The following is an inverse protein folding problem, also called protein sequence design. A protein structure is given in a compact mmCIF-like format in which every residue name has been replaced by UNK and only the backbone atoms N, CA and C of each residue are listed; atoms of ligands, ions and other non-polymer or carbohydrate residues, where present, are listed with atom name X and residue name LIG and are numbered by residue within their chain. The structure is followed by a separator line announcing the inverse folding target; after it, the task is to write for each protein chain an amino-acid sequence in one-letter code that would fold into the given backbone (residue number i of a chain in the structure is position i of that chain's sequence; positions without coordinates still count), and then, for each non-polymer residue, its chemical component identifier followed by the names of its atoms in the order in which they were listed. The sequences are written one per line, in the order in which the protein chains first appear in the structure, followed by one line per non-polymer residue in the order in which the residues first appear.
data_IF_118938421302
#
_entry.id   IF_118938421302
#
_cell.length_a   1.000
_cell.length_b   1.000
_cell.length_c   1.000
_cell.angle_alpha   90.00
_cell.angle_beta   90.00
_cell.angle_gamma   90.00
#
_symmetry.space_group_name_H-M   'P 1'
#
loop_
_entity.id
_entity.type
_entity.pdbx_description
1 polymer ?
#
# COMPACT_ATOMS: atom_id res chain seq x y z
N UNK A 1 -28.04 -0.19 17.63
CA UNK A 1 -27.26 0.70 18.73
C UNK A 1 -26.15 1.36 17.46
N UNK A 2 -26.44 2.44 16.85
CA UNK A 2 -25.69 2.97 16.72
C UNK A 2 -24.16 3.47 17.01
N UNK A 3 -23.02 2.49 15.95
CA UNK A 3 -21.62 2.88 16.67
C UNK A 3 -21.43 4.23 16.44
N UNK A 4 -20.60 4.60 17.86
CA UNK A 4 -20.14 6.17 18.21
C UNK A 4 -18.79 5.99 17.56
N UNK A 5 -18.46 5.92 16.30
CA UNK A 5 -17.06 6.06 15.58
C UNK A 5 -17.21 6.39 14.54
N UNK A 6 -16.04 7.45 13.87
CA UNK A 6 -15.84 7.68 12.39
C UNK A 6 -15.04 6.35 11.70
N UNK A 7 -15.41 5.62 10.66
CA UNK A 7 -15.62 4.66 9.99
C UNK A 7 -15.10 5.10 8.95
N UNK A 8 -14.02 4.27 8.26
CA UNK A 8 -13.25 4.45 7.00
C UNK A 8 -13.36 3.23 6.21
N UNK A 9 -13.72 3.35 5.23
CA UNK A 9 -13.85 2.27 3.79
C UNK A 9 -12.36 2.40 3.24
N UNK A 10 -11.97 1.18 2.44
CA UNK A 10 -11.43 1.36 1.31
C UNK A 10 -11.63 1.95 0.26
N UNK A 11 -11.15 2.77 -0.74
CA UNK A 11 -11.52 3.48 -2.13
C UNK A 11 -10.37 3.51 -3.10
N UNK A 12 -9.93 4.54 -3.44
CA UNK A 12 -8.66 4.67 -3.93
C UNK A 12 -7.41 4.87 -3.26
N UNK A 13 -6.07 4.30 -4.00
CA UNK A 13 -4.97 4.45 -3.69
C UNK A 13 -4.41 5.54 -2.81
N UNK A 14 -4.80 6.95 -3.24
CA UNK A 14 -4.02 8.04 -2.39
C UNK A 14 -5.00 8.41 -0.96
N UNK A 15 -6.46 8.31 -1.32
CA UNK A 15 -7.15 7.74 0.40
C UNK A 15 -6.62 6.98 1.32
N UNK A 16 -6.12 5.83 0.60
CA UNK A 16 -5.81 4.94 1.26
C UNK A 16 -4.50 4.76 1.63
N UNK A 17 -3.29 5.04 0.70
CA UNK A 17 -2.26 5.60 1.50
C UNK A 17 -2.59 6.72 2.61
N UNK A 18 -3.48 7.76 2.17
CA UNK A 18 -3.99 8.71 3.86
C UNK A 18 -4.40 8.14 4.68
N UNK A 19 -5.01 7.23 4.67
CA UNK A 19 -5.89 6.18 5.79
C UNK A 19 -4.35 5.83 6.85
N UNK A 20 -3.78 4.66 6.04
CA UNK A 20 -2.66 4.05 6.49
C UNK A 20 -1.61 5.14 7.30
N UNK A 21 -1.16 6.55 6.57
CA UNK A 21 -0.42 7.21 6.77
C UNK A 21 -1.38 7.67 8.37
N UNK A 22 -2.20 8.19 8.53
CA UNK A 22 -3.16 8.42 9.56
C UNK A 22 -2.85 7.02 11.01
N UNK A 23 -3.03 5.62 10.49
CA UNK A 23 -2.95 4.81 10.75
C UNK A 23 -1.83 4.92 11.95
N UNK A 24 -0.45 5.02 11.08
CA UNK A 24 1.06 5.52 11.56
C UNK A 24 0.77 6.57 12.81
N UNK A 25 0.37 7.95 12.65
CA UNK A 25 0.48 8.96 13.33
C UNK A 25 -0.37 8.56 14.86
N UNK A 26 -1.49 7.42 14.86
CA UNK A 26 -2.04 6.97 15.82
C UNK A 26 -1.44 6.19 16.76
N UNK A 27 -0.47 5.04 15.99
CA UNK A 27 0.69 4.12 16.24
C UNK A 27 1.29 5.26 16.78
N UNK A 28 1.81 6.41 16.70
CA UNK A 28 2.89 6.98 17.16
C UNK A 28 2.14 7.29 18.52
N UNK A 29 1.19 8.22 18.35
CA UNK A 29 -0.12 8.40 19.71
C UNK A 29 -0.52 7.18 20.93
N UNK A 30 -0.03 6.32 20.74
CA UNK A 30 -0.15 5.21 21.61
C UNK A 30 -0.86 4.36 21.54
N UNK A 31 -1.94 4.44 20.27
CA UNK A 31 -2.68 3.61 19.81
C UNK A 31 -2.05 2.28 19.54
N UNK A 32 -3.40 1.53 19.57
CA UNK A 32 -3.14 -0.02 18.81
C UNK A 32 -3.58 0.02 17.45
N UNK A 33 -2.79 0.04 16.58
CA UNK A 33 -3.14 0.14 15.02
C UNK A 33 -4.42 -0.95 14.79
N UNK A 34 -3.41 -2.27 15.22
CA UNK A 34 -4.54 -3.17 14.78
C UNK A 34 -5.69 -3.41 15.19
N UNK A 35 -5.57 -3.37 16.21
CA UNK A 35 -7.32 -3.04 16.87
C UNK A 35 -8.18 -2.35 16.59
N UNK A 36 -7.81 -0.96 15.51
CA UNK A 36 -8.73 -0.28 14.53
C UNK A 36 -9.10 -0.86 13.51
N UNK A 37 -7.81 -1.92 13.03
CA UNK A 37 -8.49 -2.46 11.91
C UNK A 37 -9.32 -3.69 11.98
N UNK A 38 -10.62 -4.09 10.99
CA UNK A 38 -11.91 -4.64 10.85
C UNK A 38 -11.59 -5.76 10.50
N UNK A 39 -12.00 -6.77 10.41
CA UNK A 39 -12.00 -8.22 9.44
C UNK A 39 -13.01 -7.94 8.22
N UNK A 40 -13.88 -6.79 8.17
CA UNK A 40 -14.42 -6.54 6.75
C UNK A 40 -14.00 -5.33 5.93
N UNK A 41 -12.61 -5.34 6.26
CA UNK A 41 -11.54 -4.35 5.66
C UNK A 41 -11.86 -2.52 6.12
N UNK A 42 -12.41 -2.32 6.92
CA UNK A 42 -12.65 -1.44 7.22
C UNK A 42 -11.85 -0.40 8.59
N UNK A 43 -11.64 0.68 8.63
CA UNK A 43 -11.28 1.32 9.97
C UNK A 43 -11.91 2.27 11.02
N UNK A 44 -12.18 1.65 12.09
CA UNK A 44 -13.11 2.16 12.87
C UNK A 44 -12.34 3.13 14.53
N UNK A 45 -12.45 4.43 14.06
CA UNK A 45 -11.95 5.31 15.53
C UNK A 45 -13.03 5.67 16.64
N UNK A 46 -12.77 5.26 17.48
CA UNK A 46 -13.31 5.35 18.32
C UNK A 46 -13.43 6.50 19.12
N UNK A 47 -11.87 6.95 19.84
CA UNK A 47 -11.59 8.04 20.70
C UNK A 47 -10.44 7.96 19.64
N UNK A 48 -10.05 9.61 20.02
CA UNK A 48 -9.35 10.13 18.72
C UNK A 48 -7.94 10.45 20.29
N UNK A 49 -6.82 10.80 19.98
CA UNK A 49 -5.63 11.66 20.70
C UNK A 49 -5.90 12.89 20.63
N UNK A 50 -5.43 13.34 21.62
CA UNK A 50 -5.41 15.11 21.52
C UNK A 50 -4.63 15.49 20.39
N UNK A 51 -5.09 16.64 20.25
CA UNK A 51 -4.97 17.17 18.95
C UNK A 51 -3.75 17.83 18.59
N UNK A 52 -3.20 18.29 19.48
CA UNK A 52 -1.48 18.61 19.88
C UNK A 52 -0.94 16.92 19.36
N UNK A 53 -1.22 16.28 20.12
CA UNK A 53 -0.29 14.84 20.10
C UNK A 53 -0.42 14.75 18.38
N UNK A 54 -1.52 14.52 17.73
CA UNK A 54 -1.81 14.03 16.84
C UNK A 54 -1.15 15.26 15.27
N UNK A 55 -0.86 16.09 15.83
CA UNK A 55 -0.14 17.47 14.88
C UNK A 55 0.96 16.88 15.38
N UNK A 56 2.11 16.95 16.66
CA UNK A 56 3.13 16.74 16.59
C UNK A 56 4.14 15.42 15.99
N UNK A 57 2.84 14.42 16.22
CA UNK A 57 3.51 13.24 15.66
C UNK A 57 3.28 13.01 13.78
N UNK A 58 2.09 13.78 13.48
CA UNK A 58 2.42 13.80 11.98
C UNK A 58 3.46 14.83 11.73
N UNK A 59 3.44 15.62 12.17
CA UNK A 59 4.95 17.04 11.46
C UNK A 59 6.49 15.97 11.96
N UNK A 60 6.28 15.42 12.58
CA UNK A 60 7.92 14.40 13.43
C UNK A 60 8.30 13.34 11.78
N UNK A 61 6.96 12.92 11.45
CA UNK A 61 6.26 11.58 10.82
C UNK A 61 6.95 12.07 9.01
N UNK A 62 6.07 13.08 8.77
CA UNK A 62 6.48 14.16 7.99
C UNK A 62 8.16 14.41 7.94
N UNK A 63 8.57 15.11 8.35
CA UNK A 63 9.95 15.41 8.57
C UNK A 63 10.45 14.71 8.50
N UNK A 64 10.64 13.35 9.02
CA UNK A 64 11.18 11.65 8.56
C UNK A 64 11.32 11.88 7.20
N UNK A 65 9.87 11.55 6.56
CA UNK A 65 9.85 11.01 5.19
C UNK A 65 10.70 11.99 4.50
N UNK A 66 10.13 13.35 4.74
CA UNK A 66 10.59 13.91 3.29
C UNK A 66 11.90 15.07 3.96
N UNK A 67 13.03 14.83 4.58
CA UNK A 67 14.02 15.65 5.09
C UNK A 67 14.75 14.62 4.31
N UNK A 68 14.47 13.75 3.65
CA UNK A 68 16.28 13.36 2.57
C UNK A 68 15.77 14.21 1.30
N UNK A 69 15.19 15.21 0.95
CA UNK A 69 13.96 15.66 0.01
C UNK A 69 14.27 16.87 -0.22
N UNK A 70 15.48 17.54 0.05
CA UNK A 70 15.52 19.22 0.07
C UNK A 70 14.88 20.17 0.33
N UNK A 71 13.31 19.87 1.09
CA UNK A 71 12.65 20.66 1.06
C UNK A 71 12.91 21.12 3.08
N UNK A 72 12.44 22.15 3.39
CA UNK A 72 12.18 22.50 4.69
C UNK A 72 10.95 21.65 5.23
N UNK A 73 10.85 20.88 6.26
CA UNK A 73 9.60 20.37 6.23
C UNK A 73 8.64 20.57 7.30
N UNK A 74 9.32 20.59 8.43
CA UNK A 74 8.31 21.45 9.82
C UNK A 74 6.90 22.17 9.45
N UNK A 75 5.74 22.11 9.78
CA UNK A 75 5.02 22.97 9.88
C UNK A 75 5.05 23.72 11.44
N UNK A 76 5.36 23.18 12.59
CA UNK A 76 5.69 23.81 13.56
C UNK A 76 6.29 25.03 13.50
N UNK A 77 5.30 25.74 14.22
CA UNK A 77 5.53 27.11 14.08
C UNK A 77 5.75 28.15 13.33
N UNK A 78 5.24 27.70 11.64
CA UNK A 78 4.85 27.82 10.72
C UNK A 78 3.85 28.95 10.28
N UNK A 79 3.96 30.29 10.42
CA UNK A 79 2.84 31.20 9.91
C UNK A 79 2.42 31.80 8.92
N UNK A 80 3.30 31.36 7.84
CA UNK A 80 3.17 32.09 6.30
C UNK A 80 2.95 30.95 5.55
N UNK A 81 2.02 30.64 4.79
CA UNK A 81 1.74 30.01 3.42
C UNK A 81 2.88 30.10 2.42
N UNK A 82 3.79 29.25 1.97
CA UNK A 82 4.95 29.53 0.60
C UNK A 82 4.54 27.89 -0.08
N UNK A 83 4.97 27.96 -1.28
CA UNK A 83 5.27 27.43 -2.56
C UNK A 83 6.39 26.35 -2.24
N UNK A 84 7.23 26.87 -1.17
CA UNK A 84 8.43 26.07 -1.10
C UNK A 84 8.61 24.31 -0.12
N UNK A 85 7.12 24.20 0.79
CA UNK A 85 6.81 23.48 1.27
C UNK A 85 6.04 22.00 0.70
N UNK A 86 5.86 21.38 1.30
CA UNK A 86 5.38 19.58 0.23
C UNK A 86 4.19 19.67 0.51
N UNK A 87 3.38 20.47 1.31
CA UNK A 87 1.84 21.48 1.28
C UNK A 87 2.01 22.40 1.56
N UNK A 88 1.81 23.13 -0.06
CA UNK A 88 1.80 24.52 -0.10
C UNK A 88 0.51 25.13 0.33
N UNK A 89 1.04 26.37 0.73
CA UNK A 89 0.56 27.10 1.35
C UNK A 89 -0.24 26.86 2.95
N UNK A 90 0.10 25.74 3.30
CA UNK A 90 -0.65 25.17 4.76
C UNK A 90 -0.04 26.10 5.36
N UNK A 91 -0.32 26.61 6.42
CA UNK A 91 0.41 26.41 8.07
C UNK A 91 -0.07 26.00 9.14
N UNK A 92 0.48 25.83 10.04
CA UNK A 92 0.34 24.91 11.63
C UNK A 92 -1.20 25.04 11.55
N UNK A 93 -1.71 26.30 11.98
CA UNK A 93 -2.94 26.84 12.14
C UNK A 93 -4.09 26.29 11.16
N UNK A 94 -3.44 25.87 9.94
CA UNK A 94 -4.37 25.83 8.87
C UNK A 94 -4.58 24.00 9.09
N UNK A 95 -3.18 23.24 9.28
CA UNK A 95 -3.56 21.97 9.49
C UNK A 95 -4.16 21.74 11.00
N UNK A 96 -4.12 22.35 11.88
CA UNK A 96 -4.54 22.24 13.34
C UNK A 96 -6.09 22.27 12.98
N UNK A 97 -6.13 23.15 12.52
CA UNK A 97 -8.18 23.24 11.47
C UNK A 97 -8.53 22.09 11.09
N UNK A 98 -8.14 21.57 10.31
CA UNK A 98 -8.21 20.07 9.46
C UNK A 98 -8.65 18.85 10.24
N UNK A 99 -7.58 18.97 11.53
CA UNK A 99 -7.55 17.81 12.81
C UNK A 99 -8.66 17.84 13.36
N UNK A 100 -8.86 19.33 13.95
CA UNK A 100 -10.44 19.61 14.67
C UNK A 100 -11.34 19.29 13.72
N UNK A 101 -10.98 19.49 12.94
CA UNK A 101 -12.66 19.67 11.25
C UNK A 101 -12.64 17.43 11.61
N UNK A 102 -11.97 16.96 11.82
CA UNK A 102 -11.16 15.24 11.99
C UNK A 102 -12.30 14.50 12.78
N UNK A 103 -11.68 15.32 14.21
CA UNK A 103 -12.12 15.01 15.45
C UNK A 103 -13.61 15.39 15.96
N UNK A 104 -13.75 16.39 15.50
CA UNK A 104 -14.96 16.79 15.79
C UNK A 104 -16.39 16.48 14.73
N UNK A 105 -17.28 15.48 15.65
CA UNK A 105 -18.25 14.84 14.81
C UNK A 105 -19.11 15.44 14.07
N UNK A 106 -19.11 16.74 14.23
CA UNK A 106 -20.58 17.76 14.14
C UNK A 106 -19.99 19.00 12.97
N UNK A 107 -20.40 18.02 11.53
CA UNK A 107 -20.70 19.34 10.51
C UNK A 107 -22.54 19.35 10.50
N UNK A 108 -22.96 19.64 11.73
CA UNK A 108 -24.10 20.19 11.54
C UNK A 108 -24.00 21.56 12.51
N UNK A 109 -23.44 22.54 11.32
CA UNK A 109 -23.74 23.72 11.93
C UNK A 109 -25.23 24.08 12.09
N UNK A 110 -25.82 23.91 12.94
CA UNK A 110 -27.38 23.88 13.99
C UNK A 110 -27.97 25.27 14.03
N UNK A 111 -27.24 26.19 13.14
CA UNK A 111 -27.65 27.51 13.01
C UNK A 111 -27.95 28.33 11.43
N UNK A 112 -27.00 27.34 10.20
CA UNK A 112 -27.49 28.25 9.08
C UNK A 112 -28.39 27.34 8.08
N UNK A 113 -29.79 27.26 8.29
CA UNK A 113 -30.72 26.49 7.14
C UNK A 113 -30.62 27.33 5.86
N UNK A 114 -30.11 27.69 5.19
CA UNK A 114 -29.79 27.78 3.71
C UNK A 114 -31.56 27.30 3.21
N UNK A 115 -32.08 28.05 2.41
CA UNK A 115 -33.20 27.76 1.62
C UNK A 115 -32.09 27.24 -0.03
N UNK A 116 -32.24 26.09 0.17
CA UNK A 116 -31.40 25.31 -1.11
C UNK A 116 -31.05 24.50 -0.73
N UNK A 117 -31.22 22.73 -0.74
CA UNK A 117 -30.55 21.75 -0.48
C UNK A 117 -29.95 21.01 -1.48
N UNK A 118 -28.65 22.15 -1.51
CA UNK A 118 -27.25 21.37 -2.56
C UNK A 118 -26.47 20.48 -1.55
N UNK A 119 -26.53 19.49 -2.02
CA UNK A 119 -25.89 18.19 -1.44
C UNK A 119 -25.04 18.07 -2.56
N UNK A 120 -23.94 17.81 -1.63
CA UNK A 120 -22.65 17.24 -1.87
C UNK A 120 -21.71 16.10 -1.86
N UNK A 121 -21.32 15.51 -2.66
CA UNK A 121 -20.70 14.10 -2.50
C UNK A 121 -19.28 14.00 -2.54
N UNK A 122 -18.03 13.92 -1.33
CA UNK A 122 -16.73 13.33 -1.40
C UNK A 122 -16.39 12.60 -2.43
N UNK A 123 -15.57 13.06 -3.29
CA UNK A 123 -14.92 11.87 -4.19
C UNK A 123 -14.14 10.93 -3.95
N UNK A 124 -13.65 11.32 -2.22
CA UNK A 124 -12.54 10.18 -2.13
C UNK A 124 -13.36 9.23 -0.95
N UNK A 125 -14.13 9.47 -0.21
CA UNK A 125 -14.95 8.71 0.82
C UNK A 125 -16.41 8.44 0.41
N UNK A 126 -17.04 8.96 -0.64
CA UNK A 126 -18.40 8.91 -0.97
C UNK A 126 -19.19 9.72 0.03
N UNK A 127 -19.07 10.35 1.28
CA UNK A 127 -19.64 10.83 2.16
C UNK A 127 -20.46 12.17 2.02
N UNK A 128 -22.35 11.93 1.42
CA UNK A 128 -22.84 12.86 1.39
C UNK A 128 -22.92 14.23 2.61
N UNK A 129 -22.80 15.42 1.98
CA UNK A 129 -22.76 16.54 2.67
C UNK A 129 -23.75 17.42 2.36
N UNK A 130 -24.62 18.31 2.97
CA UNK A 130 -25.42 18.75 2.87
C UNK A 130 -25.71 20.26 3.98
N UNK A 131 -26.19 21.33 3.58
CA UNK A 131 -26.12 22.86 3.84
C UNK A 131 -24.64 23.72 4.39
N UNK A 132 -23.51 23.08 3.32
CA UNK A 132 -22.74 23.62 4.03
C UNK A 132 -22.41 25.09 2.69
N UNK A 133 -21.96 26.39 3.22
CA UNK A 133 -21.97 27.35 2.11
C UNK A 133 -20.73 26.89 1.27
N UNK A 134 -20.92 26.89 -0.09
CA UNK A 134 -20.17 26.47 -0.99
C UNK A 134 -18.34 27.24 -0.45
N UNK A 135 -18.30 28.40 -0.17
CA UNK A 135 -17.19 29.32 0.36
C UNK A 135 -16.44 28.06 1.08
N UNK A 136 -16.62 27.52 1.85
CA UNK A 136 -16.34 26.68 2.99
C UNK A 136 -16.01 25.57 2.57
N UNK A 137 -16.60 25.11 1.27
CA UNK A 137 -15.82 23.83 0.70
C UNK A 137 -14.21 23.76 0.23
N UNK A 138 -13.79 22.95 0.64
CA UNK A 138 -12.33 22.17 0.20
C UNK A 138 -12.66 21.68 -0.89
N UNK A 139 -11.69 22.24 -1.90
CA UNK A 139 -11.25 21.45 -3.45
C UNK A 139 -10.03 20.92 -3.39
N UNK A 140 -9.71 19.85 -4.20
CA UNK A 140 -8.55 19.30 -4.00
C UNK A 140 -7.38 20.08 -5.24
N UNK A 141 -6.69 20.67 -4.30
CA UNK A 141 -5.60 21.72 -4.98
C UNK A 141 -3.83 21.12 -4.26
N UNK A 142 -3.19 21.90 -5.09
CA UNK A 142 -1.77 21.85 -4.93
C UNK A 142 -1.43 21.90 -3.17
N UNK A 143 -2.53 22.70 -2.27
CA UNK A 143 -2.30 22.17 -0.73
C UNK A 143 -2.27 21.01 -0.47
N UNK A 144 -2.72 19.80 -0.92
CA UNK A 144 -3.27 18.44 -0.05
C UNK A 144 -2.05 17.86 -0.77
N UNK A 145 -0.82 18.31 -2.12
CA UNK A 145 0.36 18.01 -2.82
C UNK A 145 0.93 18.37 -4.15
N UNK A 146 2.13 19.23 -3.42
CA UNK A 146 2.95 19.97 -4.78
C UNK A 146 2.92 18.67 -5.95
N UNK A 147 3.10 17.79 -5.25
CA UNK A 147 3.70 16.54 -6.53
C UNK A 147 2.58 15.90 -7.53
N UNK A 148 1.20 15.68 -6.40
CA UNK A 148 0.30 14.65 -7.03
C UNK A 148 -0.89 15.84 -7.67
N UNK A 149 -0.94 17.40 -7.37
CA UNK A 149 -2.11 18.16 -7.50
C UNK A 149 -1.15 19.36 -8.17
N UNK A 150 -2.81 19.72 -8.90
CA UNK A 150 -2.99 21.07 -9.23
C UNK A 150 -3.20 22.28 -8.71
N UNK A 151 -2.48 23.81 -9.35
CA UNK A 151 -3.19 24.96 -8.64
C UNK A 151 -4.67 25.29 -8.57
N UNK A 152 -5.27 25.12 -8.29
CA UNK A 152 -6.89 25.14 -7.93
C UNK A 152 -7.16 26.01 -9.34
N UNK A 153 -6.60 27.21 -9.13
CA UNK A 153 -7.31 28.58 -10.11
C UNK A 153 -6.46 28.78 -11.43
N UNK A 154 -5.61 27.69 -12.15
CA UNK A 154 -5.04 28.01 -12.80
C UNK A 154 -4.82 26.77 -14.37
N UNK A 155 -5.16 25.47 -13.69
CA UNK A 155 -5.35 24.30 -14.07
C UNK A 155 -6.31 23.69 -13.76
N UNK A 156 -7.34 23.32 -14.41
CA UNK A 156 -8.37 21.74 -14.44
C UNK A 156 -7.12 20.61 -14.01
N UNK A 157 -7.91 20.10 -12.95
CA UNK A 157 -6.82 18.91 -12.42
C UNK A 157 -7.56 17.92 -13.75
N UNK A 158 -6.20 17.65 -13.92
CA UNK A 158 -5.75 16.78 -15.38
C UNK A 158 -5.56 15.23 -14.88
N UNK A 159 -5.87 15.38 -13.38
CA UNK A 159 -5.78 13.60 -13.15
C UNK A 159 -6.77 13.02 -12.79
N UNK A 160 -8.53 14.48 -12.36
CA UNK A 160 -9.59 14.02 -12.09
C UNK A 160 -10.23 14.29 -12.83
N UNK A 161 -10.66 13.68 -13.98
CA UNK A 161 -12.22 14.30 -15.31
C UNK A 161 -12.12 15.19 -15.45
N UNK A 162 -10.86 15.81 -15.78
CA UNK A 162 -10.34 17.55 -15.99
C UNK A 162 -11.54 18.29 -15.57
N UNK A 163 -12.12 18.24 -14.56
CA UNK A 163 -12.92 19.19 -13.89
C UNK A 163 -12.22 19.79 -12.57
N UNK A 164 -11.87 21.08 -12.43
CA UNK A 164 -11.35 21.81 -11.38
C UNK A 164 -12.09 21.72 -10.30
N UNK A 165 -13.08 21.25 -9.71
CA UNK A 165 -13.99 21.19 -8.74
C UNK A 165 -14.01 19.79 -7.75
N UNK A 166 -13.00 19.08 -7.56
CA UNK A 166 -13.41 17.84 -7.19
C UNK A 166 -13.13 18.16 -5.41
N UNK A 167 -14.50 17.82 -5.22
CA UNK A 167 -15.04 18.32 -3.77
C UNK A 167 -14.37 17.25 -2.62
N UNK A 168 -13.62 17.58 -1.46
CA UNK A 168 -13.34 16.78 -0.25
C UNK A 168 -14.24 17.13 1.06
N UNK A 169 -14.31 15.94 1.83
CA UNK A 169 -15.22 16.22 3.01
C UNK A 169 -14.07 16.62 3.84
N UNK A 170 -14.70 17.07 5.08
CA UNK A 170 -13.91 18.01 5.98
C UNK A 170 -13.16 16.59 7.32
N UNK A 171 -13.43 15.15 6.91
CA UNK A 171 -12.82 14.41 7.50
C UNK A 171 -11.58 13.87 6.51
N UNK A 172 -11.89 14.11 5.12
CA UNK A 172 -11.00 13.41 4.04
C UNK A 172 -9.94 14.67 4.33
N UNK A 173 -10.06 15.86 4.62
CA UNK A 173 -9.13 16.94 4.21
C UNK A 173 -7.51 16.39 5.27
N UNK A 174 -7.80 15.79 6.26
CA UNK A 174 -6.41 15.92 7.30
C UNK A 174 -6.09 14.07 6.41
N UNK A 175 -7.15 13.63 6.07
CA UNK A 175 -6.45 11.82 6.20
C UNK A 175 -6.05 12.40 4.57
N UNK A 176 -5.95 13.15 3.66
CA UNK A 176 -5.44 13.26 2.20
C UNK A 176 -3.71 13.96 3.04
N UNK A 177 -3.83 14.57 3.53
CA UNK A 177 -2.42 14.81 4.43
C UNK A 177 -1.11 13.87 4.88
N UNK A 178 -2.11 12.62 5.29
CA UNK A 178 -1.04 11.78 5.72
C UNK A 178 -0.37 10.78 4.24
N UNK A 179 -0.88 11.30 3.25
CA UNK A 179 -0.67 9.90 2.17
C UNK A 179 1.21 9.82 2.24
N UNK A 180 2.02 10.79 2.38
CA UNK A 180 3.12 10.42 1.95
C UNK A 180 3.83 9.78 3.12
N UNK A 181 3.58 9.66 4.24
CA UNK A 181 3.65 8.95 5.80
C UNK A 181 3.95 7.25 4.95
N UNK A 182 3.05 6.66 4.56
CA UNK A 182 3.25 5.02 4.29
C UNK A 182 4.09 5.01 3.54
N UNK A 183 4.23 5.96 2.33
CA UNK A 183 5.47 5.17 0.92
C UNK A 183 6.68 5.05 1.49
N UNK A 184 6.91 3.71 1.06
CA UNK A 184 8.60 2.98 1.55
C UNK A 184 9.55 3.52 0.36
N UNK A 185 10.51 3.60 0.97
CA UNK A 185 11.40 4.24 -0.16
C UNK A 185 12.21 3.19 -0.43
N UNK A 186 12.25 2.82 -1.93
CA UNK A 186 12.99 1.86 -2.23
C UNK A 186 14.73 2.66 -2.92
N UNK A 187 14.42 3.60 -3.39
CA UNK A 187 15.63 4.31 -4.32
C UNK A 187 15.53 5.82 -3.33
N UNK A 188 16.65 6.68 -4.08
CA UNK A 188 16.16 8.20 -3.78
C UNK A 188 14.86 9.26 -4.39
N UNK A 189 14.50 8.19 -5.26
CA UNK A 189 13.70 8.89 -6.35
C UNK A 189 12.39 7.96 -6.22
N UNK A 190 12.52 7.25 -6.05
CA UNK A 190 11.82 5.61 -6.14
C UNK A 190 10.94 5.16 -5.00
N UNK A 191 9.93 5.42 -4.62
CA UNK A 191 8.75 5.01 -3.59
C UNK A 191 7.65 4.13 -4.00
N UNK A 192 7.35 3.16 -2.92
CA UNK A 192 6.13 2.06 -3.62
C UNK A 192 5.09 2.04 -2.22
N UNK A 193 3.80 1.91 -2.65
CA UNK A 193 3.03 1.26 -1.31
C UNK A 193 2.33 0.84 -2.25
N UNK A 194 1.80 -0.62 -1.19
CA UNK A 194 0.62 -1.81 -1.58
C UNK A 194 -0.75 -1.47 -1.40
N UNK A 195 -1.21 -1.04 -2.51
CA UNK A 195 -3.20 -0.90 -2.18
C UNK A 195 -3.41 -2.12 -2.31
N UNK A 196 -4.35 -2.40 -1.43
CA UNK A 196 -5.15 -3.76 -1.39
C UNK A 196 -6.79 -2.91 -1.01
N UNK A 197 -7.64 -4.53 -0.90
CA UNK A 197 -9.52 -3.76 -0.85
C UNK A 197 -9.80 -3.85 0.71
N UNK A 198 -8.44 -3.61 1.81
CA UNK A 198 -8.70 -3.85 3.15
C UNK A 198 -7.80 -2.95 3.89
N UNK A 199 -8.22 -2.20 4.73
CA UNK A 199 -7.24 -1.30 5.40
C UNK A 199 -6.51 -2.65 6.38
N UNK A 200 -6.37 -3.86 6.80
CA UNK A 200 -5.80 -4.52 7.73
C UNK A 200 -4.73 -5.41 6.79
N UNK A 201 -5.15 -5.62 5.45
CA UNK A 201 -3.78 -6.40 4.35
C UNK A 201 -3.39 -4.96 3.74
N UNK A 202 -3.75 -3.77 3.60
CA UNK A 202 -2.22 -2.65 3.39
C UNK A 202 -1.66 -2.47 4.70
N UNK A 203 -2.01 -2.37 5.71
CA UNK A 203 -1.18 -2.18 7.09
C UNK A 203 -0.31 -3.25 6.68
N UNK A 204 -0.47 -4.67 6.81
CA UNK A 204 0.44 -5.96 6.82
C UNK A 204 0.90 -6.00 5.89
N UNK A 205 0.56 -5.51 4.43
CA UNK A 205 1.66 -5.80 3.51
C UNK A 205 2.49 -4.52 3.26
N UNK A 206 2.72 -3.92 3.44
CA UNK A 206 3.21 -2.29 3.79
C UNK A 206 4.37 -2.57 4.81
N UNK A 207 3.99 -3.07 5.90
CA UNK A 207 5.11 -3.57 6.91
C UNK A 207 5.63 -4.38 6.34
N UNK A 208 5.64 -5.37 5.87
CA UNK A 208 6.38 -6.40 5.48
C UNK A 208 7.16 -6.27 4.07
N UNK A 209 6.77 -5.42 3.35
CA UNK A 209 7.29 -5.08 2.67
C UNK A 209 8.53 -3.99 3.14
N UNK A 210 8.23 -3.08 3.66
CA UNK A 210 9.46 -2.66 4.43
C UNK A 210 10.47 -3.41 5.28
N UNK A 211 9.95 -4.33 5.86
CA UNK A 211 10.94 -4.90 6.36
C UNK A 211 11.69 -6.25 5.37
N UNK A 212 11.02 -6.69 3.98
CA UNK A 212 12.09 -6.82 3.06
C UNK A 212 13.21 -5.91 2.44
N UNK A 213 12.17 -5.16 1.98
CA UNK A 213 13.43 -3.98 1.34
C UNK A 213 14.79 -3.06 2.19
N UNK A 214 14.41 -3.45 3.74
CA UNK A 214 15.42 -2.77 4.96
C UNK A 214 16.38 -4.38 4.62
N UNK A 215 16.22 -5.47 4.77
CA UNK A 215 17.60 -6.38 4.43
C UNK A 215 17.94 -6.48 3.39
N UNK A 216 17.94 -6.12 1.82
CA UNK A 216 18.26 -6.05 0.78
C UNK A 216 17.97 -4.95 -0.25
N UNK A 217 18.44 -4.59 -0.64
CA UNK A 217 18.59 -2.88 -1.53
C UNK A 217 18.18 -3.27 -2.67
N UNK A 218 18.03 -4.54 -3.34
CA UNK A 218 18.31 -4.80 -4.86
C UNK A 218 17.01 -5.38 -5.41
N UNK A 219 15.88 -5.69 -4.73
CA UNK A 219 14.99 -6.63 -5.26
C UNK A 219 14.25 -5.64 -6.30
N UNK A 220 14.06 -6.09 -7.84
CA UNK A 220 12.97 -6.23 -8.23
C UNK A 220 11.67 -5.42 -7.65
N UNK A 221 10.24 -4.71 -8.21
CA UNK A 221 9.13 -4.56 -7.66
C UNK A 221 8.47 -6.01 -7.78
N UNK A 222 8.62 -6.45 -9.06
CA UNK A 222 7.81 -7.87 -9.01
C UNK A 222 8.39 -8.66 -7.77
N UNK A 223 9.66 -9.21 -7.47
CA UNK A 223 9.81 -9.89 -6.35
C UNK A 223 9.23 -9.32 -4.67
N UNK A 224 9.45 -8.05 -4.94
CA UNK A 224 8.70 -7.19 -3.44
C UNK A 224 7.16 -7.73 -3.24
N UNK A 225 6.55 -7.28 -4.58
CA UNK A 225 5.12 -7.99 -4.27
C UNK A 225 5.18 -9.46 -4.34
N UNK A 226 5.37 -9.80 -4.97
CA UNK A 226 5.38 -11.77 -5.03
C UNK A 226 5.73 -12.52 -3.70
N UNK A 227 6.73 -11.88 -2.95
CA UNK A 227 7.19 -11.94 -1.23
C UNK A 227 6.57 -11.88 -0.54
N UNK A 228 5.35 -10.42 -0.90
CA UNK A 228 5.13 -9.61 0.27
C UNK A 228 3.21 -10.43 -0.25
N UNK A 229 3.03 -10.87 -1.03
CA UNK A 229 1.67 -11.82 -1.19
C UNK A 229 1.83 -13.57 -0.94
N UNK A 230 3.10 -13.86 -0.65
CA UNK A 230 3.20 -14.94 -0.58
C UNK A 230 3.61 -15.08 1.11
N UNK A 231 3.93 -14.19 1.86
CA UNK A 231 3.63 -13.81 2.86
C UNK A 231 2.59 -13.84 3.52
N UNK A 232 1.67 -13.38 2.72
CA UNK A 232 0.49 -13.09 2.99
C UNK A 232 -0.50 -14.28 3.04
N UNK A 233 -0.19 -14.73 2.12
CA UNK A 233 -0.97 -16.53 2.12
C UNK A 233 -0.55 -17.13 3.32
N UNK A 234 0.93 -17.24 3.66
CA UNK A 234 1.11 -17.92 4.50
C UNK A 234 0.37 -17.71 6.14
N UNK A 235 0.40 -16.04 6.35
CA UNK A 235 -0.26 -15.88 7.85
C UNK A 235 -1.69 -15.83 7.60
N UNK A 236 -2.27 -15.73 6.48
CA UNK A 236 -3.73 -15.07 6.15
C UNK A 236 -4.30 -16.69 5.54
N UNK A 237 -4.58 -17.66 6.45
CA UNK A 237 -5.13 -18.91 6.62
C UNK A 237 -7.00 -18.37 5.94
N UNK A 238 -7.47 -17.93 4.73
CA UNK A 238 -8.95 -18.36 4.54
C UNK A 238 -9.75 -17.02 4.38
N UNK A 239 -9.67 -16.48 4.29
CA UNK A 239 -10.58 -15.51 4.24
C UNK A 239 -11.15 -13.76 2.97
N UNK A 240 -10.40 -14.21 1.74
CA UNK A 240 -10.52 -13.76 0.47
C UNK A 240 -10.71 -14.08 -0.49
N UNK A 241 -11.80 -13.96 -1.28
CA UNK A 241 -12.37 -14.22 -2.16
C UNK A 241 -11.83 -14.06 -3.32
N UNK A 242 -11.49 -14.55 -4.38
CA UNK A 242 -10.44 -14.64 -5.31
C UNK A 242 -10.24 -12.71 -5.83
N UNK A 243 -11.66 -12.42 -5.92
CA UNK A 243 -12.14 -11.32 -6.32
C UNK A 243 -10.93 -10.19 -5.84
N UNK A 244 -10.75 -10.24 -4.46
CA UNK A 244 -10.05 -9.38 -3.18
C UNK A 244 -8.83 -9.70 -3.75
N UNK A 245 -8.24 -10.65 -4.48
CA UNK A 245 -6.85 -10.91 -4.69
C UNK A 245 -6.21 -10.33 -5.80
N UNK A 246 -7.73 -9.69 -6.85
CA UNK A 246 -7.52 -8.75 -8.13
C UNK A 246 -7.15 -7.69 -8.04
N UNK A 247 -7.55 -6.98 -6.94
CA UNK A 247 -7.53 -5.99 -6.57
C UNK A 247 -6.26 -5.18 -5.76
N UNK A 248 -4.76 -6.03 -5.58
CA UNK A 248 -3.71 -5.85 -5.17
C UNK A 248 -2.61 -5.25 -5.95
N UNK A 249 -2.39 -3.35 -5.72
CA UNK A 249 -1.64 -3.03 -7.08
C UNK A 249 -0.47 -2.72 -6.09
N UNK A 250 0.60 -2.41 -6.70
CA UNK A 250 2.20 -1.65 -6.08
C UNK A 250 1.56 -0.53 -6.86
N UNK A 251 1.81 0.79 -6.14
CA UNK A 251 1.90 1.91 -6.56
C UNK A 251 3.80 2.06 -6.64
N UNK A 252 3.79 2.63 -7.28
CA UNK A 252 5.30 3.30 -7.91
C UNK A 252 5.38 4.47 -8.12
N UNK A 253 5.58 5.31 -6.83
CA UNK A 253 6.30 6.77 -7.33
C UNK A 253 7.70 6.90 -7.62
N UNK A 254 7.87 7.77 -8.66
CA UNK A 254 8.97 8.18 -9.27
C UNK A 254 8.63 9.33 -10.02
N UNK A 255 9.32 10.26 -8.76
CA UNK A 255 9.69 11.78 -8.89
C UNK A 255 7.94 12.21 -8.76
N UNK A 256 7.36 12.87 -9.60
CA UNK A 256 6.21 13.40 -10.10
C UNK A 256 5.19 12.35 -10.39
N UNK A 257 5.54 11.54 -11.41
CA UNK A 257 4.96 10.35 -11.98
C UNK A 257 4.66 9.25 -10.69
N UNK A 258 3.61 8.56 -11.44
CA UNK A 258 2.86 7.67 -10.69
C UNK A 258 2.35 6.58 -11.47
N UNK A 259 3.04 5.46 -11.34
CA UNK A 259 2.51 4.11 -12.01
C UNK A 259 2.17 3.23 -11.07
N UNK A 260 1.43 2.27 -11.72
CA UNK A 260 0.78 1.04 -11.01
C UNK A 260 1.37 -0.72 -11.46
N UNK A 261 1.86 -0.97 -10.83
CA UNK A 261 2.08 -2.36 -10.70
C UNK A 261 1.80 -3.11 -10.34
N UNK A 262 0.46 -4.58 -11.09
CA UNK A 262 0.21 -5.76 -10.42
C UNK A 262 0.48 -6.67 -11.17
N UNK A 263 0.98 -7.81 -10.73
CA UNK A 263 1.14 -9.18 -11.09
C UNK A 263 0.27 -9.91 -11.85
N UNK A 264 0.42 -10.64 -12.78
CA UNK A 264 -0.22 -11.39 -13.69
C UNK A 264 -1.52 -12.45 -12.88
N UNK A 265 -2.89 -12.30 -13.54
CA UNK A 265 -3.61 -12.72 -12.46
C UNK A 265 -3.74 -14.38 -12.04
N UNK A 266 -2.98 -15.38 -13.10
CA UNK A 266 -2.66 -16.33 -12.66
C UNK A 266 -1.42 -16.14 -11.89
N UNK A 267 -0.46 -16.08 -12.10
CA UNK A 267 0.71 -15.52 -10.81
C UNK A 267 0.65 -14.79 -9.10
N UNK A 268 -1.01 -14.30 -9.23
CA UNK A 268 -1.41 -13.86 -8.28
C UNK A 268 -1.81 -14.73 -7.36
N UNK A 269 -3.20 -15.74 -7.96
CA UNK A 269 -3.16 -16.88 -7.68
C UNK A 269 -2.69 -18.33 -7.92
N UNK A 270 -1.57 -18.52 -7.58
CA UNK A 270 -0.78 -18.95 -7.54
C UNK A 270 0.37 -18.82 -6.39
N UNK A 271 0.69 -17.21 -6.35
CA UNK A 271 1.21 -17.02 -5.08
C UNK A 271 0.76 -16.82 -3.58
N UNK A 272 -0.65 -16.86 -3.54
CA UNK A 272 -1.87 -16.46 -2.71
C UNK A 272 -2.12 -17.92 -2.35
N UNK A 273 -2.07 -19.01 -2.75
CA UNK A 273 -2.08 -20.58 -2.54
C UNK A 273 -1.21 -20.71 -1.40
N UNK A 274 -1.54 -21.14 -0.02
CA UNK A 274 -0.15 -21.47 1.26
C UNK A 274 0.64 -22.02 0.99
N UNK A 275 -0.25 -23.81 0.31
CA UNK A 275 0.70 -24.91 -0.05
C UNK A 275 1.84 -24.17 -0.87
N UNK A 276 1.61 -23.30 -1.80
CA UNK A 276 2.35 -23.02 -2.93
C UNK A 276 3.50 -22.27 -2.32
N UNK A 277 2.48 -20.98 -1.88
CA UNK A 277 3.70 -20.14 -0.96
C UNK A 277 4.41 -20.66 0.23
N UNK A 278 4.43 -21.77 0.69
CA UNK A 278 5.45 -22.65 1.75
C UNK A 278 6.06 -23.73 0.76
N UNK A 279 5.77 -24.18 0.14
CA UNK A 279 7.02 -24.85 -0.95
C UNK A 279 7.48 -23.81 -1.56
N UNK A 280 7.66 -23.08 -2.06
CA UNK A 280 8.46 -21.83 -2.90
C UNK A 280 9.17 -20.92 -1.43
N UNK A 281 8.58 -20.84 -0.27
CA UNK A 281 9.40 -20.41 0.92
C UNK A 281 10.32 -21.19 0.95
N UNK A 282 9.81 -22.77 1.29
CA UNK A 282 10.82 -23.61 1.85
C UNK A 282 12.32 -24.11 1.01
N UNK A 283 12.16 -23.78 -0.31
CA UNK A 283 13.19 -23.63 -1.08
C UNK A 283 14.41 -22.66 -0.60
N UNK A 284 14.34 -21.16 -0.25
CA UNK A 284 15.09 -20.73 -0.11
C UNK A 284 16.12 -20.31 -0.86
N UNK A 285 15.85 -20.48 -2.32
CA UNK A 285 16.27 -20.16 -3.42
C UNK A 285 16.12 -18.98 -4.40
N UNK A 286 16.62 -17.77 -4.18
CA UNK A 286 15.76 -16.63 -5.34
C UNK A 286 15.24 -16.91 -6.37
N UNK A 287 16.36 -18.06 -7.52
CA UNK A 287 16.06 -18.00 -8.67
C UNK A 287 14.53 -19.10 -8.81
N UNK A 288 14.12 -19.35 -7.43
CA UNK A 288 12.99 -20.57 -8.09
C UNK A 288 11.71 -19.42 -8.68
N UNK A 289 11.51 -18.59 -7.31
CA UNK A 289 10.98 -17.41 -7.64
C UNK A 289 10.59 -16.89 -8.80
N UNK A 290 12.16 -16.50 -9.10
CA UNK A 290 12.10 -15.72 -10.16
C UNK A 290 11.35 -16.46 -11.57
N UNK A 291 11.57 -17.58 -12.18
CA UNK A 291 11.15 -18.38 -12.94
C UNK A 291 9.73 -18.59 -12.36
N UNK A 292 8.99 -19.01 -11.71
CA UNK A 292 7.47 -18.89 -11.07
C UNK A 292 6.87 -17.52 -11.60
N UNK A 293 7.94 -16.49 -11.23
CA UNK A 293 7.54 -14.56 -11.75
C UNK A 293 7.47 -15.01 -13.51
N UNK A 294 8.49 -15.49 -14.17
CA UNK A 294 8.82 -15.21 -15.40
C UNK A 294 7.53 -16.39 -16.50
N UNK A 295 6.42 -17.08 -15.51
CA UNK A 295 5.97 -18.57 -15.86
C UNK A 295 6.76 -19.24 -16.92
N UNK A 296 7.51 -19.78 -16.42
CA UNK A 296 8.40 -20.81 -17.07
C UNK A 296 8.59 -21.54 -15.95
N UNK A 297 7.05 -22.36 -15.77
CA UNK A 297 7.51 -23.75 -14.70
C UNK A 297 8.23 -24.92 -15.30
N UNK A 298 7.88 -25.05 -16.92
CA UNK A 298 8.87 -26.69 -17.27
C UNK A 298 10.70 -26.14 -16.76
N UNK A 299 11.07 -24.60 -16.37
CA UNK A 299 12.20 -24.63 -15.53
C UNK A 299 12.30 -25.62 -14.40
N UNK A 300 11.16 -26.04 -13.39
CA UNK A 300 11.13 -26.29 -12.53
C UNK A 300 11.57 -28.13 -12.84
N UNK A 301 11.04 -28.55 -13.54
CA UNK A 301 11.21 -29.84 -14.21
C UNK A 301 12.54 -30.23 -14.58
N UNK A 302 13.47 -29.04 -15.42
CA UNK A 302 14.38 -29.28 -16.11
C UNK A 302 14.97 -29.17 -14.93
N UNK A 303 14.93 -28.06 -13.71
CA UNK A 303 15.96 -28.08 -12.55
C UNK A 303 16.08 -29.44 -11.49
N UNK A 304 14.82 -30.19 -11.67
CA UNK A 304 14.71 -31.30 -11.42
C UNK A 304 15.45 -32.32 -11.60
N UNK A 305 15.19 -32.77 -13.00
CA UNK A 305 16.13 -33.88 -13.85
C UNK A 305 17.42 -33.23 -13.57
N UNK A 306 17.76 -32.36 -13.80
CA UNK A 306 19.17 -31.86 -13.46
C UNK A 306 20.19 -32.05 -12.06
N UNK A 307 19.05 -32.10 -10.69
CA UNK A 307 19.49 -32.39 -9.66
C UNK A 307 19.34 -33.89 -9.33
N UNK A 308 19.20 -34.47 -9.83
CA UNK A 308 18.68 -35.86 -9.95
C UNK A 308 19.96 -36.72 -10.55
N UNK A 309 20.10 -35.72 -11.90
CA UNK A 309 21.33 -36.45 -12.49
C UNK A 309 22.27 -36.07 -11.95
N UNK A 310 22.78 -35.26 -10.98
CA UNK A 310 23.57 -34.71 -9.93
C UNK A 310 24.19 -35.87 -8.99
N UNK A 311 22.67 -36.20 -8.13
CA UNK A 311 22.95 -37.05 -7.20
C UNK A 311 23.31 -38.88 -8.03
N UNK A 312 23.40 -38.77 -8.96
CA UNK A 312 23.05 -40.11 -9.51
C UNK A 312 24.74 -40.66 -10.28
N UNK A 313 25.22 -39.02 -10.75
CA UNK A 313 26.27 -39.39 -11.35
C UNK A 313 27.84 -38.52 -11.05
N UNK A 314 27.40 -38.20 -9.86
CA UNK A 314 28.49 -37.31 -8.78
C UNK A 314 29.48 -36.23 -9.48
N UNK A 315 29.16 -36.14 -10.58
CA UNK A 315 29.60 -34.77 -12.14
C UNK A 315 29.22 -33.69 -11.12
N UNK A 316 30.54 -32.37 -11.53
CA UNK A 316 30.54 -31.24 -10.23
C UNK A 316 29.25 -30.28 -11.12
N UNK A 317 28.95 -30.12 -10.09
CA UNK A 317 27.33 -29.03 -10.53
C UNK A 317 28.13 -27.65 -10.74
N UNK A 318 29.28 -27.23 -10.81
CA UNK A 318 29.74 -26.02 -11.28
C UNK A 318 30.08 -26.20 -12.69
N UNK A 319 29.79 -26.94 -13.52
CA UNK A 319 30.02 -27.10 -14.76
C UNK A 319 28.84 -27.16 -15.55
N UNK A 320 27.36 -27.70 -14.79
CA UNK A 320 25.80 -27.03 -15.26
C UNK A 320 25.36 -25.84 -14.83
N UNK A 321 24.74 -25.36 -16.35
CA UNK A 321 24.64 -23.76 -16.13
C UNK A 321 23.59 -23.61 -15.25
N UNK A 322 22.19 -24.41 -14.74
CA UNK A 322 21.10 -24.45 -13.99
C UNK A 322 22.00 -24.93 -12.82
N UNK A 323 22.51 -25.28 -12.15
CA UNK A 323 22.87 -25.96 -10.99
C UNK A 323 23.82 -23.94 -10.54
N UNK A 324 24.29 -23.72 -11.80
CA UNK A 324 25.34 -22.72 -11.24
C UNK A 324 24.47 -21.00 -10.70
N UNK A 325 23.43 -21.18 -10.94
CA UNK A 325 22.48 -20.48 -10.77
C UNK A 325 22.01 -20.03 -9.18
N UNK A 326 21.91 -21.08 -8.34
CA UNK A 326 21.42 -21.65 -6.98
C UNK A 326 22.77 -21.02 -6.07
N UNK A 327 21.92 -20.83 -5.00
CA UNK A 327 22.79 -20.21 -4.06
C UNK A 327 23.29 -21.27 -3.04
N UNK A 328 22.71 -22.85 -2.27
CA UNK A 328 22.62 -23.31 -2.00
C UNK A 328 23.12 -24.65 -2.91
N UNK A 329 24.46 -24.93 -3.11
CA UNK A 329 25.23 -26.17 -3.69
C UNK A 329 25.16 -27.68 -2.78
N UNK A 330 25.07 -27.73 -1.30
CA UNK A 330 25.51 -28.68 -1.09
C UNK A 330 24.60 -30.12 -1.02
N UNK A 331 24.72 -31.05 -1.34
CA UNK A 331 24.37 -32.45 -1.13
C UNK A 331 22.78 -32.33 0.00
N UNK A 332 23.15 -31.46 1.16
CA UNK A 332 21.66 -31.39 1.69
C UNK A 332 20.66 -30.77 0.74
N UNK A 333 21.14 -29.71 0.60
CA UNK A 333 20.40 -28.44 -0.05
C UNK A 333 19.60 -28.99 -1.28
N UNK A 334 20.18 -29.97 -2.58
CA UNK A 334 19.90 -30.21 -3.58
C UNK A 334 18.94 -31.57 -2.99
N UNK A 335 19.18 -32.62 -2.36
CA UNK A 335 18.64 -33.28 -1.82
C UNK A 335 16.86 -32.46 -1.07
N UNK A 336 16.86 -31.45 -0.36
CA UNK A 336 15.72 -30.87 -0.44
C UNK A 336 14.81 -30.56 -1.60
N UNK A 337 15.88 -29.85 -2.06
CA UNK A 337 15.02 -28.96 -3.49
C UNK A 337 14.43 -30.30 -4.34
N UNK A 338 15.11 -31.51 -4.50
CA UNK A 338 14.26 -32.71 -5.31
C UNK A 338 13.20 -33.41 -4.62
N UNK A 339 13.09 -33.09 -3.21
CA UNK A 339 11.74 -33.26 -2.61
C UNK A 339 10.74 -31.90 -3.00
N UNK A 340 10.63 -30.96 -2.63
CA UNK A 340 10.00 -30.01 -2.95
C UNK A 340 9.61 -29.86 -4.22
N UNK A 341 10.72 -29.69 -4.99
CA UNK A 341 10.20 -29.37 -6.52
C UNK A 341 9.27 -29.98 -7.14
N UNK A 342 9.11 -31.23 -7.41
CA UNK A 342 7.80 -32.00 -8.00
C UNK A 342 6.90 -31.79 -7.13
N UNK A 343 6.46 -31.49 -6.14
CA UNK A 343 5.29 -31.34 -5.43
C UNK A 343 4.96 -29.69 -5.57
N UNK A 344 5.97 -28.96 -5.82
CA UNK A 344 5.59 -27.55 -6.12
C UNK A 344 5.06 -27.55 -7.98
N UNK A 345 6.00 -28.37 -8.59
CA UNK A 345 5.49 -28.43 -10.03
C UNK A 345 4.29 -29.03 -10.10
N UNK A 346 3.80 -29.90 -9.12
CA UNK A 346 1.83 -30.60 -9.79
C UNK A 346 1.28 -29.27 -8.91
N UNK A 347 1.16 -29.42 -7.83
CA UNK A 347 -0.08 -27.88 -7.28
C UNK A 347 0.25 -26.77 -8.31
N UNK A 348 1.41 -26.03 -8.73
CA UNK A 348 1.24 -25.10 -9.69
C UNK A 348 0.26 -25.48 -11.02
N UNK A 349 0.56 -26.69 -11.83
CA UNK A 349 0.06 -27.07 -12.79
C UNK A 349 -1.83 -27.01 -12.49
N UNK A 350 -1.74 -27.80 -11.35
CA UNK A 350 -3.52 -27.81 -10.91
C UNK A 350 -3.96 -26.90 -10.73
N UNK A 351 -3.41 -26.38 -10.02
CA UNK A 351 -3.81 -24.22 -9.78
C UNK A 351 -4.02 -23.44 -11.44
N UNK A 352 -3.48 -23.96 -12.71
CA UNK A 352 -3.04 -23.26 -13.60
C UNK A 352 -4.50 -23.66 -14.86
N UNK A 353 -4.19 -25.62 -14.64
CA UNK A 353 -5.41 -26.55 -14.98
C UNK A 353 -7.08 -26.33 -14.38
N UNK A 354 -7.12 -25.73 -13.04
CA UNK A 354 -8.40 -25.72 -12.75
C UNK A 354 -9.46 -24.11 -13.20
N UNK A 355 -8.27 -23.38 -13.65
CA UNK A 355 -8.66 -22.02 -14.46
C UNK A 355 -9.04 -21.90 -15.85
N UNK A 356 -8.58 -22.75 -16.49
CA UNK A 356 -9.03 -23.02 -17.90
C UNK A 356 -10.63 -23.95 -17.91
N UNK A 357 -10.61 -24.64 -17.43
CA UNK A 357 -11.99 -25.47 -17.00
C UNK A 357 -13.77 -24.30 -16.07
N UNK A 358 -12.96 -23.00 -15.89
CA UNK A 358 -14.43 -22.21 -16.00
C UNK A 358 -14.45 -21.10 -16.79
#
# INVERSE_FOLDING_TARGET
MGEIGIRFYPSNWLYNAGVIGFLKVLERCGENAEALLNNDGSMIIRHFPELSQIFDNWDELTLEKLSSAKKKVSYKNKKGGTQKYYYANQTEKSISERIQKLINKDCKDKKTMMKGNISFMCSFCGGKISNIKISKLSTLSQGFSNVLLTAEKTFPNSYWNNRADVFICPKCEFILLCHHIPLIRVTKEREIFINAPSFKIMWYLNKFAEKVLSKSKQYELRKILALSLMEFAQKVSMTLGAWSMMNIDMIVKQGTKIDYFSLPYELSCILLQKEIANLISETNEPFILENILKGNFSYLLNLLHRIMRYSVTGSNALDDEYLSVLKNRDSFSLKRLSKILPELYVKINSAVNKEVTI
#
